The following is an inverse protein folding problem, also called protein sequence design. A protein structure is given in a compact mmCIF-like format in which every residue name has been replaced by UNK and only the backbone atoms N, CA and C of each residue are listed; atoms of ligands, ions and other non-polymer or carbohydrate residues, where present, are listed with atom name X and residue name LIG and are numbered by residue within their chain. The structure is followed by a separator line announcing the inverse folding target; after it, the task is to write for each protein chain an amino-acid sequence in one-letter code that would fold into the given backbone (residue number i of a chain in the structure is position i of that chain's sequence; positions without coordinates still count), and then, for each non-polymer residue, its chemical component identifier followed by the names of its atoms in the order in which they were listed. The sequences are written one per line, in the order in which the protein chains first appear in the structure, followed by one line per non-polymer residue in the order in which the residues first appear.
data_IF_191609497805
#
_entry.id   IF_191609497805
#
_cell.length_a   1.000
_cell.length_b   1.000
_cell.length_c   1.000
_cell.angle_alpha   90.00
_cell.angle_beta   90.00
_cell.angle_gamma   90.00
#
_symmetry.space_group_name_H-M   'P 1'
#
loop_
_entity.id
_entity.type
_entity.pdbx_description
1 polymer ?
#
# COMPACT_ATOMS: atom_id res chain seq x y z
N UNK A 1 -42.07 18.61 -62.85
CA UNK A 1 -43.08 18.84 -62.31
C UNK A 1 -42.68 19.22 -60.82
N UNK A 2 -42.03 19.82 -60.26
CA UNK A 2 -41.69 20.37 -58.85
C UNK A 2 -42.31 20.47 -57.90
N UNK A 3 -42.09 19.90 -56.55
CA UNK A 3 -42.91 20.20 -55.39
C UNK A 3 -41.83 20.03 -54.41
N UNK A 4 -41.34 21.07 -54.13
CA UNK A 4 -40.76 21.65 -52.83
C UNK A 4 -41.28 21.71 -51.52
N UNK A 5 -41.49 20.80 -50.84
CA UNK A 5 -41.79 21.09 -49.45
C UNK A 5 -40.75 22.14 -48.53
N UNK A 6 -41.54 23.17 -48.04
CA UNK A 6 -40.23 24.00 -47.20
C UNK A 6 -40.33 23.24 -45.93
N UNK A 7 -38.93 23.42 -45.48
CA UNK A 7 -38.56 22.77 -44.44
C UNK A 7 -38.47 24.49 -43.31
N UNK A 8 -39.21 23.74 -42.31
CA UNK A 8 -39.70 24.73 -41.03
C UNK A 8 -38.82 25.11 -40.32
N UNK A 9 -39.24 26.38 -40.07
CA UNK A 9 -37.73 27.49 -39.38
C UNK A 9 -37.32 27.58 -38.28
N UNK A 10 -36.69 26.80 -37.79
CA UNK A 10 -35.67 27.09 -36.64
C UNK A 10 -35.96 28.13 -35.86
N UNK A 11 -37.04 28.32 -34.78
CA UNK A 11 -36.77 29.25 -33.88
C UNK A 11 -36.07 29.69 -32.89
N UNK A 12 -35.14 31.17 -32.84
CA UNK A 12 -33.78 31.52 -32.70
C UNK A 12 -34.67 31.87 -30.80
N UNK A 13 -35.45 32.07 -30.16
CA UNK A 13 -36.09 32.03 -29.06
C UNK A 13 -35.61 30.98 -28.15
N UNK A 14 -35.97 29.90 -28.76
CA UNK A 14 -35.49 28.10 -27.88
C UNK A 14 -34.30 28.38 -26.93
N UNK A 15 -33.16 28.69 -27.95
CA UNK A 15 -32.05 28.96 -28.22
C UNK A 15 -31.39 29.90 -26.85
N UNK A 16 -31.88 30.96 -26.86
CA UNK A 16 -31.84 32.31 -26.01
C UNK A 16 -32.01 31.69 -24.69
N UNK A 17 -33.56 31.47 -24.48
CA UNK A 17 -34.36 31.06 -22.93
C UNK A 17 -33.30 29.79 -22.49
N UNK A 18 -32.77 28.78 -23.22
CA UNK A 18 -31.66 27.50 -22.71
C UNK A 18 -30.40 28.37 -22.41
N UNK A 19 -29.66 29.35 -22.99
CA UNK A 19 -28.86 29.98 -22.44
C UNK A 19 -29.07 30.62 -21.49
N UNK A 20 -29.64 31.38 -21.25
CA UNK A 20 -30.28 32.49 -20.06
C UNK A 20 -30.89 31.68 -19.04
N UNK A 21 -31.33 30.37 -19.19
CA UNK A 21 -31.63 29.67 -17.73
C UNK A 21 -30.58 28.93 -17.46
N UNK A 22 -29.26 28.94 -18.24
CA UNK A 22 -27.74 28.31 -18.05
C UNK A 22 -27.02 29.37 -17.13
N UNK A 23 -27.05 30.32 -17.43
CA UNK A 23 -26.46 31.64 -16.85
C UNK A 23 -26.81 31.86 -15.19
N UNK A 24 -28.22 31.54 -15.01
CA UNK A 24 -28.92 31.77 -13.65
C UNK A 24 -28.45 30.33 -12.58
N UNK A 25 -27.67 29.63 -12.99
CA UNK A 25 -27.01 28.09 -12.07
C UNK A 25 -26.24 28.58 -11.35
N UNK A 26 -25.01 28.97 -12.36
CA UNK A 26 -23.87 29.46 -11.66
C UNK A 26 -23.49 30.66 -11.00
N UNK A 27 -24.65 31.27 -10.71
CA UNK A 27 -24.20 32.14 -9.94
C UNK A 27 -24.35 32.38 -8.28
N UNK A 28 -25.32 30.92 -7.70
CA UNK A 28 -25.92 31.03 -6.62
C UNK A 28 -25.58 30.34 -5.48
N UNK A 29 -23.84 29.95 -5.93
CA UNK A 29 -22.94 29.04 -4.81
C UNK A 29 -21.66 29.56 -4.59
N UNK A 30 -22.03 31.13 -3.57
CA UNK A 30 -20.87 31.70 -2.95
C UNK A 30 -21.15 31.45 -1.45
N UNK A 31 -19.71 31.05 -0.75
CA UNK A 31 -19.36 31.37 0.71
C UNK A 31 -19.68 30.23 1.43
N UNK A 32 -19.16 29.36 2.00
CA UNK A 32 -18.74 28.68 3.50
C UNK A 32 -16.91 28.51 3.27
N UNK A 33 -16.55 30.21 3.41
CA UNK A 33 -15.16 29.96 3.93
C UNK A 33 -14.84 29.33 5.16
N UNK A 34 -14.77 28.27 4.95
CA UNK A 34 -14.43 27.71 6.65
C UNK A 34 -12.94 27.38 5.87
N UNK A 35 -11.81 27.59 6.56
CA UNK A 35 -10.82 27.20 6.89
C UNK A 35 -10.26 25.93 6.94
N UNK A 36 -10.38 24.78 6.19
CA UNK A 36 -9.79 23.56 6.71
C UNK A 36 -8.26 23.41 6.21
N UNK A 37 -7.60 23.85 7.00
CA UNK A 37 -6.12 23.52 6.98
C UNK A 37 -5.68 22.04 7.03
N UNK A 38 -5.47 21.38 6.07
CA UNK A 38 -5.47 19.53 6.43
C UNK A 38 -4.19 19.87 7.19
N UNK A 39 -4.34 19.20 8.67
CA UNK A 39 -3.26 19.35 9.05
C UNK A 39 -2.94 17.42 9.23
N UNK A 40 -2.16 17.60 8.32
CA UNK A 40 -1.48 16.28 8.18
C UNK A 40 -0.53 16.04 9.47
N UNK A 41 -0.65 15.37 10.44
CA UNK A 41 0.20 15.41 11.51
C UNK A 41 1.30 14.56 10.86
N UNK A 42 2.52 14.44 10.98
CA UNK A 42 3.71 14.29 10.45
C UNK A 42 3.74 13.36 11.48
N UNK A 43 3.65 12.40 11.32
CA UNK A 43 3.89 11.10 12.75
C UNK A 43 5.25 10.92 11.85
N UNK A 44 6.30 11.54 11.69
CA UNK A 44 8.00 10.68 11.83
C UNK A 44 8.37 10.63 12.98
N UNK A 45 8.09 9.18 13.39
CA UNK A 45 8.08 9.21 14.65
C UNK A 45 9.53 7.68 14.33
N UNK A 46 10.58 8.34 14.37
CA UNK A 46 12.14 7.75 13.81
C UNK A 46 12.40 6.91 15.78
N UNK A 47 11.69 6.24 15.91
CA UNK A 47 12.32 5.11 17.17
C UNK A 47 13.90 4.42 17.26
N UNK A 48 14.44 5.00 16.85
CA UNK A 48 16.33 4.70 17.61
C UNK A 48 16.15 4.34 18.45
N UNK A 49 15.76 3.69 19.49
CA UNK A 49 15.66 3.25 21.01
C UNK A 49 14.47 2.48 21.51
N UNK A 50 14.81 1.61 22.54
CA UNK A 50 13.77 1.11 23.16
C UNK A 50 12.23 1.65 23.67
N UNK A 51 11.35 1.19 23.25
CA UNK A 51 10.32 2.18 23.75
C UNK A 51 10.28 1.73 25.42
N UNK A 52 9.96 2.53 26.09
CA UNK A 52 10.08 2.05 27.83
C UNK A 52 8.67 2.94 27.80
N UNK A 53 7.57 1.74 28.63
CA UNK A 53 6.06 2.13 28.78
C UNK A 53 6.35 1.53 30.34
N UNK A 54 5.70 3.31 30.99
CA UNK A 54 5.55 2.70 32.01
C UNK A 54 4.30 3.55 32.82
N UNK A 55 3.60 1.49 33.53
CA UNK A 55 2.27 2.35 33.49
C UNK A 55 1.55 1.94 35.17
N UNK A 56 1.31 3.09 36.16
CA UNK A 56 1.29 3.40 37.21
C UNK A 56 -0.51 2.85 37.09
N UNK A 57 -1.33 2.47 36.74
CA UNK A 57 -3.04 2.33 37.06
C UNK A 57 -2.79 0.83 36.51
N UNK A 58 -3.73 -0.35 37.49
CA UNK A 58 -3.64 -1.47 37.86
C UNK A 58 -4.89 -2.00 36.59
N UNK A 59 -6.23 -0.70 36.47
CA UNK A 59 -7.30 -1.34 35.80
C UNK A 59 -6.94 -0.46 33.99
N UNK A 60 -5.79 0.23 33.60
CA UNK A 60 -5.23 0.60 32.59
C UNK A 60 -5.25 -0.61 31.11
N UNK A 61 -6.30 -0.66 30.42
CA UNK A 61 -5.75 -1.49 29.68
C UNK A 61 -5.06 -0.95 28.44
N UNK A 62 -3.30 -2.07 27.64
CA UNK A 62 -3.28 -1.25 27.33
C UNK A 62 -3.65 -1.79 25.55
N UNK A 63 -3.97 -1.38 24.59
CA UNK A 63 -3.71 -1.83 23.16
C UNK A 63 -2.43 -1.62 22.33
N UNK A 64 -1.83 -2.39 22.05
CA UNK A 64 -0.84 -2.62 20.75
C UNK A 64 -1.19 -2.54 19.51
N UNK A 65 -1.04 -1.49 18.72
CA UNK A 65 -1.39 -1.87 16.99
C UNK A 65 0.21 -2.02 16.81
N UNK A 66 0.56 -2.85 15.93
CA UNK A 66 1.41 -3.54 15.43
C UNK A 66 1.53 -3.49 13.56
N UNK A 67 2.50 -3.04 13.28
CA UNK A 67 2.25 -3.74 11.41
C UNK A 67 3.37 -4.60 10.56
N UNK A 68 3.76 -4.68 11.75
CA UNK A 68 5.09 -5.73 11.47
C UNK A 68 5.49 -7.17 12.39
N UNK A 69 6.16 -8.14 11.59
CA UNK A 69 6.50 -9.51 12.86
C UNK A 69 7.76 -9.60 11.95
N UNK A 70 8.99 -9.08 13.66
CA UNK A 70 10.37 -9.86 13.18
C UNK A 70 11.41 -8.38 13.63
N UNK A 71 12.32 -8.68 13.36
CA UNK A 71 13.69 -7.45 14.12
C UNK A 71 13.48 -6.98 12.92
N UNK A 72 12.72 -6.82 12.13
CA UNK A 72 12.56 -5.17 10.97
C UNK A 72 14.24 -5.28 10.27
N UNK A 73 15.19 -5.91 10.24
CA UNK A 73 16.21 -6.20 9.20
C UNK A 73 16.70 -7.47 8.59
N UNK A 74 17.10 -7.10 7.41
CA UNK A 74 17.80 -8.05 6.26
C UNK A 74 16.59 -8.52 5.30
N UNK A 75 15.98 -9.53 5.23
CA UNK A 75 14.77 -10.23 4.18
C UNK A 75 13.54 -10.66 5.05
N UNK A 76 12.68 -9.22 4.19
CA UNK A 76 11.05 -9.10 4.72
C UNK A 76 10.81 -10.72 4.24
N UNK A 77 10.78 -11.85 4.41
CA UNK A 77 9.83 -12.68 3.54
C UNK A 77 8.51 -12.98 3.01
N UNK A 78 7.56 -12.41 3.70
CA UNK A 78 6.39 -11.60 2.76
C UNK A 78 6.48 -10.59 1.39
N UNK A 79 7.21 -9.77 1.37
CA UNK A 79 8.15 -8.65 0.95
C UNK A 79 8.67 -9.05 -0.56
N UNK A 80 9.62 -10.58 0.26
CA UNK A 80 10.46 -11.46 -1.12
C UNK A 80 9.47 -12.18 -1.47
N UNK A 81 8.02 -13.31 -0.84
CA UNK A 81 6.78 -13.34 -2.12
C UNK A 81 5.99 -12.45 -2.83
N UNK A 82 6.25 -11.24 -2.17
CA UNK A 82 5.06 -10.57 -3.40
C UNK A 82 6.38 -9.72 -4.60
N UNK A 83 7.45 -9.92 -4.41
CA UNK A 83 8.08 -9.44 -5.65
C UNK A 83 8.70 -10.69 -6.41
N UNK A 84 8.55 -11.71 -6.01
CA UNK A 84 8.36 -13.17 -6.74
C UNK A 84 7.69 -13.52 -7.29
N UNK A 85 6.49 -12.81 -6.89
CA UNK A 85 4.69 -13.19 -7.60
C UNK A 85 4.20 -11.98 -8.65
N UNK A 86 5.47 -10.97 -8.41
CA UNK A 86 5.32 -9.81 -9.21
C UNK A 86 6.90 -9.86 -10.16
N UNK A 87 7.26 -11.43 -10.59
CA UNK A 87 8.42 -11.83 -11.30
C UNK A 87 9.59 -11.56 -11.55
N UNK A 88 10.01 -11.30 -10.20
CA UNK A 88 11.40 -11.02 -9.91
C UNK A 88 12.39 -11.92 -9.70
N UNK A 89 13.45 -12.64 -10.36
CA UNK A 89 14.13 -13.27 -9.93
C UNK A 89 14.92 -13.70 -8.78
N UNK A 90 15.53 -14.29 -7.95
CA UNK A 90 16.27 -14.47 -6.82
C UNK A 90 17.19 -13.26 -6.52
N UNK A 91 18.24 -13.16 -7.88
CA UNK A 91 19.06 -12.24 -7.95
C UNK A 91 18.33 -10.45 -7.68
N UNK A 92 17.80 -10.70 -7.75
CA UNK A 92 16.82 -8.82 -7.98
C UNK A 92 15.92 -8.96 -6.41
N UNK A 93 15.73 -10.35 -5.85
CA UNK A 93 14.98 -10.13 -4.81
C UNK A 93 16.10 -9.72 -3.44
N UNK A 94 17.14 -10.65 -3.46
CA UNK A 94 18.22 -10.10 -2.72
C UNK A 94 19.14 -9.47 -2.71
N UNK A 95 19.18 -8.79 -3.84
CA UNK A 95 19.77 -7.51 -4.35
C UNK A 95 19.25 -6.28 -3.40
N UNK A 96 17.63 -6.37 -3.97
CA UNK A 96 16.84 -5.62 -3.34
C UNK A 96 16.69 -5.33 -1.28
N UNK A 97 17.08 -6.48 -0.51
CA UNK A 97 17.56 -6.39 0.52
C UNK A 97 18.60 -6.38 1.15
N UNK A 98 19.52 -7.27 0.69
CA UNK A 98 21.35 -6.94 0.81
C UNK A 98 22.16 -6.37 -0.28
N UNK A 99 21.68 -4.47 -0.05
CA UNK A 99 22.49 -3.93 -1.38
C UNK A 99 24.56 -3.91 -1.28
N UNK A 100 24.51 -3.59 -2.54
CA UNK A 100 26.30 -4.57 -2.05
C UNK A 100 26.74 -5.59 -1.86
N UNK A 101 25.69 -6.80 -2.11
CA UNK A 101 26.20 -8.14 -1.96
C UNK A 101 26.48 -8.68 -3.70
N UNK A 102 26.72 -10.08 -3.34
CA UNK A 102 27.39 -10.51 -4.68
C UNK A 102 27.09 -11.85 -4.40
N UNK A 103 26.10 -13.14 -5.10
CA UNK A 103 25.47 -14.21 -5.28
C UNK A 103 27.12 -14.84 -5.56
N UNK A 104 27.41 -15.78 -4.47
CA UNK A 104 28.40 -16.77 -5.46
C UNK A 104 27.97 -18.24 -5.37
N UNK A 105 28.61 -19.05 -6.02
CA UNK A 105 28.68 -20.49 -5.84
C UNK A 105 29.01 -20.87 -4.72
N UNK A 106 29.29 -21.47 -3.62
CA UNK A 106 30.21 -22.18 -3.06
C UNK A 106 31.09 -22.86 -3.49
N UNK A 107 32.59 -22.78 -3.51
CA UNK A 107 33.63 -23.54 -4.08
C UNK A 107 34.04 -24.86 -3.22
N UNK A 108 33.27 -25.10 -2.59
CA UNK A 108 34.36 -26.28 -1.90
C UNK A 108 32.57 -27.44 -2.08
N UNK A 109 32.54 -28.26 -3.34
CA UNK A 109 31.26 -29.27 -3.36
C UNK A 109 31.05 -30.60 -2.55
N UNK A 110 32.64 -30.91 -1.61
CA UNK A 110 32.96 -31.83 -0.72
C UNK A 110 32.61 -31.23 0.23
N UNK A 111 32.06 -30.40 0.80
CA UNK A 111 31.23 -29.75 2.15
C UNK A 111 30.20 -30.24 2.38
N UNK A 112 30.19 -31.46 3.46
CA UNK A 112 29.38 -32.08 4.15
C UNK A 112 28.54 -31.10 5.22
N UNK A 113 26.97 -30.34 5.05
CA UNK A 113 26.38 -29.66 5.88
C UNK A 113 25.59 -30.87 6.48
N UNK A 114 25.49 -30.85 7.70
CA UNK A 114 24.77 -31.47 8.75
C UNK A 114 23.25 -31.02 9.41
N UNK A 115 22.31 -31.02 8.91
CA UNK A 115 21.24 -29.97 8.88
C UNK A 115 20.43 -31.24 10.42
N UNK A 116 20.30 -30.40 11.70
CA UNK A 116 19.75 -31.45 12.62
C UNK A 116 18.17 -30.71 12.15
N UNK A 117 17.36 -31.91 11.82
CA UNK A 117 15.96 -31.97 11.52
C UNK A 117 14.88 -31.86 12.40
N UNK A 118 15.17 -32.67 14.25
CA UNK A 118 14.78 -32.64 15.09
C UNK A 118 15.82 -33.12 16.10
N UNK A 119 14.91 -33.12 17.48
CA UNK A 119 15.75 -33.97 18.34
C UNK A 119 15.59 -34.28 19.53
N UNK A 120 14.14 -34.71 18.86
CA UNK A 120 13.42 -35.98 19.91
C UNK A 120 12.78 -36.51 19.31
N UNK A 121 12.79 -38.00 18.43
CA UNK A 121 11.99 -38.78 18.17
C UNK A 121 12.21 -40.34 18.64
N UNK A 122 11.60 -40.43 19.30
CA UNK A 122 11.25 -41.64 20.36
C UNK A 122 10.30 -42.56 19.08
N UNK A 123 11.54 -43.49 18.14
CA UNK A 123 10.80 -44.22 17.44
C UNK A 123 10.38 -45.31 17.94
N UNK A 124 8.90 -45.43 18.70
CA UNK A 124 8.49 -46.22 19.35
C UNK A 124 8.51 -47.45 18.14
N UNK A 125 8.96 -48.45 17.77
CA UNK A 125 8.84 -49.53 17.04
C UNK A 125 7.67 -50.15 17.47
N UNK A 126 6.51 -50.06 17.17
CA UNK A 126 5.24 -51.11 17.12
C UNK A 126 5.37 -52.35 16.34
N UNK A 127 5.47 -53.50 17.42
CA UNK A 127 5.32 -54.77 16.73
C UNK A 127 4.91 -55.06 15.45
#
# INVERSE_FOLDING_TARGET
MMLIMPLRRSDKSLRQRLVQRLISVVAASTIVAGSFAPVFADVSQSTTGPNVYAFTDSEAALSLDGHAFGHGVGLCQWGARGRALAGQNVSQIVGAYFPGTSIQKMLAPETTIRVLVHSNLDMTADE
#
